data_IF_401171515462
#
_entry.id   IF_401171515462
#
_cell.length_a   1.000
_cell.length_b   1.000
_cell.length_c   1.000
_cell.angle_alpha   90.00
_cell.angle_beta   90.00
_cell.angle_gamma   90.00
#
_symmetry.space_group_name_H-M   'P 1'
#
loop_
_entity.id
_entity.type
_entity.pdbx_description
1 polymer ?
#
# COMPACT_ATOMS: atom_id res chain seq x y z
N UNK A 1 -1.41 -7.03 -1.07
CA UNK A 1 0.15 -7.58 -1.16
C UNK A 1 0.34 -6.40 -2.24
N UNK A 2 0.01 -6.52 -3.45
CA UNK A 2 0.16 -6.05 -4.52
C UNK A 2 0.15 -4.37 -3.82
N UNK A 3 -0.76 -3.33 -4.08
CA UNK A 3 -0.38 -2.40 -3.15
C UNK A 3 0.58 -1.77 -2.48
N UNK A 4 1.02 -2.86 -1.14
CA UNK A 4 1.94 -2.16 -0.37
C UNK A 4 3.10 -2.72 -1.15
N UNK A 5 3.88 -3.73 -2.18
CA UNK A 5 4.38 -3.98 -2.80
C UNK A 5 4.99 -2.73 -3.79
N UNK A 6 3.93 -1.46 -4.28
CA UNK A 6 4.13 -0.83 -5.27
C UNK A 6 4.42 0.31 -4.15
N UNK A 7 3.59 0.66 -3.08
CA UNK A 7 3.35 2.22 -2.31
C UNK A 7 4.82 2.58 -1.48
N UNK A 8 5.35 1.19 -0.67
CA UNK A 8 6.14 1.04 -0.15
C UNK A 8 7.31 1.63 -0.26
N UNK A 9 8.17 1.35 -1.72
CA UNK A 9 9.05 1.78 -2.02
C UNK A 9 9.09 3.42 -2.48
N UNK A 10 8.01 3.58 -3.12
CA UNK A 10 7.68 4.92 -3.78
C UNK A 10 7.54 5.75 -2.68
N UNK A 11 6.92 5.47 -1.69
CA UNK A 11 6.97 5.98 -0.33
C UNK A 11 8.16 6.59 0.75
N UNK A 12 8.85 5.22 0.50
CA UNK A 12 10.02 5.49 1.28
C UNK A 12 11.17 6.76 0.23
N UNK A 13 10.99 6.23 -0.75
CA UNK A 13 11.97 7.24 -1.49
C UNK A 13 11.24 8.58 -1.81
N UNK A 14 10.30 8.87 -1.87
CA UNK A 14 9.44 10.27 -1.42
C UNK A 14 9.48 11.14 -0.43
N UNK A 15 10.22 10.27 1.04
CA UNK A 15 10.23 10.58 2.45
C UNK A 15 11.78 11.24 2.73
N UNK A 16 12.08 10.31 1.68
CA UNK A 16 13.99 10.93 1.66
C UNK A 16 14.09 11.86 0.49
N UNK A 17 13.43 11.93 -0.27
CA UNK A 17 13.43 13.03 -1.22
C UNK A 17 13.31 14.16 -0.07
N UNK A 18 12.12 14.29 0.08
CA UNK A 18 11.49 15.52 0.85
C UNK A 18 12.37 15.67 2.23
N UNK A 19 12.66 14.94 2.72
CA UNK A 19 13.79 15.39 4.22
C UNK A 19 15.31 16.14 3.52
N UNK A 20 15.24 15.27 2.96
CA UNK A 20 17.34 15.48 2.07
C UNK A 20 17.75 16.30 1.35
N UNK A 21 16.19 16.35 -0.04
CA UNK A 21 16.98 16.77 -1.31
C UNK A 21 15.89 17.84 -1.87
N UNK A 22 14.82 17.89 -1.20
CA UNK A 22 13.70 18.94 -1.79
C UNK A 22 13.88 19.87 -0.96
N UNK A 23 13.92 21.48 -1.72
CA UNK A 23 14.10 22.70 -1.68
C UNK A 23 12.95 23.26 -0.66
N UNK A 24 12.90 24.07 0.46
CA UNK A 24 11.65 24.43 1.13
C UNK A 24 10.41 24.26 0.32
N UNK A 25 10.91 25.28 -0.79
CA UNK A 25 9.61 25.62 -1.26
C UNK A 25 8.78 24.60 -1.96
N UNK A 26 9.42 23.80 -2.46
CA UNK A 26 8.72 22.52 -2.94
C UNK A 26 8.55 21.51 -1.79
N UNK A 27 9.29 21.68 -1.24
CA UNK A 27 8.34 20.74 0.11
C UNK A 27 7.56 20.77 0.62
N UNK A 28 7.46 22.25 1.22
CA UNK A 28 5.98 22.54 1.59
C UNK A 28 5.05 21.93 0.37
N UNK A 29 4.85 22.43 -1.15
CA UNK A 29 4.33 21.90 -1.80
C UNK A 29 3.56 20.73 -2.17
N UNK A 30 4.71 19.86 -2.13
CA UNK A 30 4.23 18.35 -1.92
C UNK A 30 3.87 17.70 -0.55
N UNK A 31 4.16 18.39 0.28
CA UNK A 31 3.52 17.57 1.66
C UNK A 31 2.62 18.03 1.57
N UNK A 32 1.58 18.90 0.87
CA UNK A 32 0.66 19.74 1.27
C UNK A 32 -0.64 18.91 0.20
N UNK A 33 -0.07 18.64 -0.97
CA UNK A 33 -0.38 17.76 -1.79
C UNK A 33 -0.79 16.20 -0.97
N UNK A 34 0.50 15.99 -0.40
CA UNK A 34 0.40 14.32 0.28
C UNK A 34 -0.54 14.50 1.28
N UNK A 35 -0.97 15.87 2.34
CA UNK A 35 -2.07 15.65 2.91
C UNK A 35 -3.15 16.15 2.54
N UNK A 36 -3.60 16.65 1.47
CA UNK A 36 -4.86 16.64 0.77
C UNK A 36 -5.07 14.85 0.36
N UNK A 37 -4.21 14.61 -0.78
CA UNK A 37 -4.99 13.45 -0.91
C UNK A 37 -5.23 11.95 0.58
N UNK A 38 -4.07 12.16 1.55
CA UNK A 38 -4.98 11.53 2.34
C UNK A 38 -5.85 11.75 3.27
N UNK A 39 -6.82 13.28 2.92
CA UNK A 39 -7.83 13.24 3.52
C UNK A 39 -9.03 13.16 2.12
N UNK A 40 -9.11 13.10 1.37
CA UNK A 40 -10.03 12.36 -0.27
C UNK A 40 -10.85 10.94 0.28
N UNK A 41 -11.90 11.04 0.37
CA UNK A 41 -12.50 10.33 0.01
C UNK A 41 -12.16 8.60 -0.71
N UNK A 42 -12.54 7.71 -0.28
CA UNK A 42 -11.97 6.20 -1.11
C UNK A 42 -12.40 6.11 -1.87
N UNK A 43 -13.71 6.57 -2.13
CA UNK A 43 -14.52 6.56 -3.68
C UNK A 43 -14.45 7.16 -4.74
N UNK A 44 -13.24 8.05 -4.64
CA UNK A 44 -12.74 9.20 -5.52
C UNK A 44 -11.84 8.57 -6.09
N UNK A 45 -10.86 7.44 -5.28
CA UNK A 45 -9.44 6.77 -6.08
C UNK A 45 -10.30 6.01 -6.54
N UNK A 46 -11.43 4.73 -6.61
CA UNK A 46 -12.39 4.23 -6.80
C UNK A 46 -12.93 4.59 -8.64
N UNK A 47 -13.32 5.49 -8.68
CA UNK A 47 -14.13 6.25 -9.92
C UNK A 47 -12.90 6.52 -10.46
N UNK A 48 -11.80 7.15 -10.56
CA UNK A 48 -10.95 7.33 -11.19
C UNK A 48 -9.64 6.33 -11.37
N UNK A 49 -10.00 5.39 -10.24
CA UNK A 49 -9.35 3.87 -10.83
C UNK A 49 -10.08 3.21 -11.85
N UNK A 50 -11.49 3.26 -12.24
CA UNK A 50 -12.35 2.83 -13.42
C UNK A 50 -12.06 3.77 -14.15
N UNK A 51 -12.30 4.86 -14.35
CA UNK A 51 -12.51 5.42 -15.07
C UNK A 51 -11.06 5.99 -15.91
N UNK A 52 -10.23 5.92 -15.47
CA UNK A 52 -8.54 6.50 -15.82
C UNK A 52 -7.52 5.50 -15.70
N UNK A 53 -7.38 4.58 -14.66
CA UNK A 53 -6.65 3.42 -14.63
C UNK A 53 -6.70 2.35 -15.28
N UNK A 54 -8.36 2.51 -15.48
CA UNK A 54 -8.78 0.70 -16.27
C UNK A 54 -8.42 0.09 -17.66
N UNK A 55 -8.58 1.71 -18.43
CA UNK A 55 -8.55 1.69 -19.90
C UNK A 55 -7.06 1.81 -19.79
N UNK A 56 -6.00 2.03 -19.28
CA UNK A 56 -4.39 1.98 -19.24
C UNK A 56 -4.19 0.72 -18.50
N UNK A 57 -4.96 0.20 -17.84
CA UNK A 57 -4.08 -0.89 -17.08
C UNK A 57 -3.98 -2.10 -17.71
N UNK A 58 -4.38 -2.32 -18.92
CA UNK A 58 -4.71 -3.89 -19.87
C UNK A 58 -3.32 -3.24 -20.53
N UNK A 59 -2.85 -2.11 -21.08
CA UNK A 59 -1.63 -2.27 -21.82
C UNK A 59 -0.55 -2.83 -21.26
N UNK A 60 -0.70 -2.25 -19.37
CA UNK A 60 0.49 -2.79 -18.53
C UNK A 60 0.55 -3.84 -18.56
N UNK A 61 -0.81 -4.56 -17.98
CA UNK A 61 -1.39 -5.77 -17.57
C UNK A 61 -0.43 -6.65 -18.87
N UNK A 62 -1.01 -6.40 -19.90
CA UNK A 62 -0.21 -7.35 -21.25
C UNK A 62 1.23 -7.12 -20.71
N UNK A 63 1.69 -6.48 -21.01
CA UNK A 63 3.38 -6.12 -21.12
C UNK A 63 3.88 -6.73 -19.58
N UNK A 64 3.36 -7.06 -18.79
CA UNK A 64 3.40 -7.91 -17.46
C UNK A 64 3.32 -9.23 -17.60
N UNK A 65 2.53 -9.60 -17.96
CA UNK A 65 2.05 -10.84 -19.03
C UNK A 65 3.17 -11.59 -19.60
N UNK A 66 3.40 -10.42 -20.72
CA UNK A 66 4.62 -11.08 -21.89
C UNK A 66 6.23 -10.57 -21.43
N UNK A 67 6.09 -9.87 -20.40
CA UNK A 67 7.93 -10.28 -19.85
C UNK A 67 8.11 -10.96 -18.63
N UNK A 68 6.76 -11.03 -17.36
CA UNK A 68 6.80 -11.85 -16.65
C UNK A 68 5.78 -13.15 -16.60
N UNK A 69 5.52 -13.57 -17.23
CA UNK A 69 3.74 -14.66 -17.56
C UNK A 69 4.43 -15.91 -17.35
N UNK A 70 6.19 -16.12 -17.33
CA UNK A 70 6.65 -17.27 -16.71
C UNK A 70 6.46 -17.44 -14.94
N UNK A 71 6.02 -16.69 -14.53
CA UNK A 71 5.91 -16.69 -13.09
C UNK A 71 4.35 -17.21 -13.15
N UNK A 72 3.99 -17.53 -12.07
CA UNK A 72 2.31 -18.41 -12.10
C UNK A 72 1.26 -17.87 -12.11
N UNK A 73 2.01 -16.22 -10.92
CA UNK A 73 1.12 -15.40 -10.52
C UNK A 73 0.67 -14.20 -11.47
N UNK A 74 1.48 -13.87 -12.68
CA UNK A 74 1.42 -13.66 -13.96
C UNK A 74 0.95 -14.02 -14.99
N UNK A 75 0.31 -15.18 -14.99
CA UNK A 75 0.14 -16.17 -16.65
C UNK A 75 -0.94 -15.93 -16.45
N UNK A 76 -1.32 -16.06 -17.19
CA UNK A 76 -2.91 -15.60 -17.89
C UNK A 76 -3.52 -16.78 -19.05
N UNK A 77 -4.31 -17.51 -18.62
CA UNK A 77 -4.82 -18.78 -19.47
C UNK A 77 -5.97 -18.12 -20.66
N UNK A 78 -6.37 -16.96 -20.25
CA UNK A 78 -7.69 -15.87 -20.84
C UNK A 78 -6.76 -14.55 -20.68
N UNK A 79 -7.19 -13.82 -21.76
CA UNK A 79 -6.32 -12.95 -21.64
C UNK A 79 -7.99 -11.29 -21.61
N UNK A 80 -8.37 -11.67 -20.00
CA UNK A 80 -9.33 -10.70 -19.31
C UNK A 80 -8.34 -9.65 -18.52
N UNK A 81 -7.57 -8.56 -18.49
CA UNK A 81 -6.90 -7.90 -18.27
C UNK A 81 -7.73 -6.78 -17.20
N UNK A 82 -9.22 -6.44 -17.29
CA UNK A 82 -9.88 -5.43 -16.87
C UNK A 82 -10.72 -5.91 -15.79
N UNK A 83 -10.17 -5.19 -14.80
CA UNK A 83 -11.21 -5.70 -12.56
C UNK A 83 -10.12 -6.47 -12.14
N UNK A 84 -9.05 -6.46 -12.62
CA UNK A 84 -8.47 -7.36 -12.18
C UNK A 84 -7.45 -6.90 -10.45
N UNK A 85 -7.26 -7.98 -10.08
CA UNK A 85 -6.68 -7.90 -8.60
C UNK A 85 -5.09 -6.64 -8.49
N UNK A 86 -4.45 -6.56 -9.96
CA UNK A 86 -3.46 -5.80 -10.12
C UNK A 86 -4.11 -4.32 -10.50
N UNK A 87 -5.22 -3.73 -10.92
CA UNK A 87 -5.74 -2.74 -11.13
C UNK A 87 -6.49 -2.26 -9.68
N UNK A 88 -6.79 -3.13 -8.85
CA UNK A 88 -7.02 -2.47 -7.66
C UNK A 88 -6.24 -2.25 -6.85
N UNK A 89 -4.89 -3.30 -7.12
CA UNK A 89 -3.90 -3.01 -6.03
C UNK A 89 -2.85 -1.71 -6.13
N UNK A 90 -3.19 -1.10 -7.37
CA UNK A 90 -2.62 -0.05 -8.02
C UNK A 90 -3.43 0.97 -7.75
N UNK A 91 -4.68 1.14 -7.66
CA UNK A 91 -5.36 2.06 -6.55
C UNK A 91 -5.46 2.14 -5.29
N UNK A 92 -5.25 1.02 -5.00
CA UNK A 92 -4.57 1.34 -3.41
C UNK A 92 -3.78 1.48 -2.98
N UNK A 93 -2.51 1.36 -4.25
CA UNK A 93 -1.46 1.89 -3.60
C UNK A 93 -1.35 3.57 -3.90
N UNK A 94 -2.26 3.88 -4.80
CA UNK A 94 -2.00 5.26 -4.46
C UNK A 94 -2.85 5.85 -3.25
N UNK A 95 -3.37 5.50 -2.73
CA UNK A 95 -4.29 5.93 -1.77
C UNK A 95 -3.77 5.52 -0.35
N UNK A 96 -2.44 4.64 -0.13
CA UNK A 96 -2.00 4.30 0.81
C UNK A 96 -0.50 5.09 0.89
N UNK A 97 -0.28 5.50 -0.36
CA UNK A 97 1.42 6.14 -0.55
C UNK A 97 1.51 7.27 0.42
N UNK A 98 0.51 8.67 0.48
CA UNK A 98 0.07 9.32 1.08
C UNK A 98 0.80 9.28 2.76
N UNK A 99 -0.40 8.09 2.84
CA UNK A 99 0.24 7.45 4.74
C UNK A 99 1.47 7.34 5.17
N UNK A 100 2.10 6.30 3.66
CA UNK A 100 3.15 5.79 4.34
C UNK A 100 4.41 6.83 4.28
N UNK A 101 4.22 7.43 3.42
CA UNK A 101 5.02 9.03 3.13
C UNK A 101 5.04 9.91 4.06
N UNK A 102 4.05 10.03 5.03
CA UNK A 102 3.88 11.12 6.17
C UNK A 102 4.40 10.38 7.22
N UNK A 103 4.13 8.90 7.59
CA UNK A 103 4.95 8.33 8.56
C UNK A 103 6.36 8.07 8.68
N UNK A 104 7.00 8.07 7.34
CA UNK A 104 8.25 7.41 6.63
C UNK A 104 8.87 8.94 7.04
N UNK A 105 8.62 10.07 6.59
CA UNK A 105 9.21 11.10 6.58
C UNK A 105 8.97 11.70 8.32
N UNK A 106 8.38 11.57 9.02
CA UNK A 106 7.92 11.72 9.92
C UNK A 106 9.56 11.08 11.00
N UNK A 107 9.56 10.34 10.83
CA UNK A 107 10.32 9.16 11.03
C UNK A 107 11.72 9.77 10.84
N UNK A 108 11.99 10.05 9.53
CA UNK A 108 13.39 10.47 8.85
C UNK A 108 13.87 11.54 9.34
N UNK A 109 13.11 12.02 10.08
CA UNK A 109 13.04 13.78 10.12
C UNK A 109 13.79 13.83 11.21
N UNK A 110 13.48 12.62 12.45
CA UNK A 110 13.78 12.34 14.25
C UNK A 110 15.07 11.54 14.20
N UNK A 111 15.84 11.77 12.42
CA UNK A 111 16.93 10.99 13.05
C UNK A 111 18.21 11.83 13.56
N UNK A 112 19.21 10.87 14.32
CA UNK A 112 20.00 12.25 15.52
C UNK A 112 21.27 12.81 14.67
N UNK A 113 20.93 13.99 15.01
CA UNK A 113 21.90 15.28 14.34
C UNK A 113 23.03 14.83 14.11
N UNK A 114 23.82 14.14 15.79
CA UNK A 114 24.64 14.14 15.72
C UNK A 114 25.21 13.06 15.49
N UNK A 115 24.79 12.03 15.19
CA UNK A 115 25.56 10.75 14.05
C UNK A 115 25.18 11.19 12.62
N UNK A 116 24.42 12.25 12.10
CA UNK A 116 24.00 12.94 10.76
C UNK A 116 25.41 13.53 10.05
N UNK A 117 26.18 14.55 11.44
CA UNK A 117 27.17 15.47 11.36
C UNK A 117 28.63 14.43 11.35
N UNK A 118 28.55 13.80 12.69
CA UNK A 118 29.89 12.31 12.21
C UNK A 118 29.69 12.16 11.12
N UNK A 119 28.96 11.53 10.56
CA UNK A 119 28.99 11.07 9.36
C UNK A 119 29.78 12.07 8.18
N UNK A 120 29.03 12.90 7.83
CA UNK A 120 29.56 14.02 6.79
C UNK A 120 31.09 14.47 8.16
N UNK A 121 31.77 14.50 8.90
CA UNK A 121 33.03 14.42 9.58
C UNK A 121 33.58 13.58 8.64
N UNK A 122 33.13 12.15 8.62
CA UNK A 122 34.05 10.98 7.84
C UNK A 122 33.60 11.33 6.66
N UNK A 123 33.72 12.27 5.74
CA UNK A 123 33.76 12.61 4.55
C UNK A 123 32.40 11.51 3.79
N UNK A 124 31.48 11.25 4.29
CA UNK A 124 30.50 10.61 3.73
C UNK A 124 29.58 11.43 2.75
N UNK A 125 29.53 10.63 1.81
CA UNK A 125 28.22 11.70 0.44
C UNK A 125 26.83 11.40 1.74
N UNK A 126 25.98 12.60 1.00
CA UNK A 126 24.31 12.31 1.08
C UNK A 126 23.67 11.49 1.17
N UNK A 127 24.19 10.13 0.23
CA UNK A 127 23.58 9.08 0.01
C UNK A 127 23.98 7.95 1.30
N UNK A 128 25.60 8.12 1.14
CA UNK A 128 25.91 7.12 2.17
C UNK A 128 25.32 7.89 3.87
N UNK A 129 25.25 8.93 3.91
CA UNK A 129 24.81 9.19 5.64
C UNK A 129 23.60 8.49 5.59
N UNK A 130 22.32 8.75 4.54
CA UNK A 130 21.35 8.15 4.53
C UNK A 130 21.25 6.78 4.93
N UNK A 131 21.60 5.97 4.38
CA UNK A 131 22.06 4.68 4.27
C UNK A 131 23.06 4.31 5.48
N UNK A 132 23.82 4.79 6.05
CA UNK A 132 24.40 4.35 7.19
C UNK A 132 23.95 5.03 8.62
N UNK A 133 23.10 6.43 8.63
CA UNK A 133 22.17 6.80 9.76
C UNK A 133 20.91 6.77 9.83
N UNK A 134 20.22 7.53 8.43
CA UNK A 134 18.92 7.79 8.48
C UNK A 134 17.79 6.50 8.06
N UNK A 135 18.20 5.27 7.63
CA UNK A 135 17.58 4.29 7.21
C UNK A 135 17.47 3.18 8.47
N UNK A 136 18.63 3.00 8.74
CA UNK A 136 18.11 1.86 10.21
C UNK A 136 17.67 2.92 11.13
N UNK A 137 17.68 4.12 11.32
CA UNK A 137 17.31 4.88 12.74
C UNK A 137 15.53 4.85 11.95
N UNK A 138 15.09 5.12 10.89
CA UNK A 138 13.89 4.96 10.74
C UNK A 138 13.05 4.00 10.11
N UNK A 139 14.10 2.32 9.93
CA UNK A 139 13.15 1.15 9.76
C UNK A 139 12.03 0.98 10.49
N UNK A 140 12.07 0.98 11.79
CA UNK A 140 10.76 0.41 12.25
C UNK A 140 9.46 1.04 12.45
N UNK A 141 9.83 2.28 12.06
CA UNK A 141 8.76 3.33 11.76
C UNK A 141 8.50 3.77 10.22
N UNK A 142 9.09 2.64 9.46
CA UNK A 142 8.77 2.99 8.04
C UNK A 142 7.53 1.27 8.02
N UNK A 143 8.19 0.52 8.88
CA UNK A 143 7.75 -0.64 8.99
C UNK A 143 5.94 -0.31 9.17
N UNK A 144 6.34 0.42 10.52
CA UNK A 144 4.94 1.04 10.97
C UNK A 144 4.13 1.50 9.99
N UNK A 145 4.33 2.34 9.70
CA UNK A 145 3.53 3.52 8.31
C UNK A 145 3.34 2.33 7.20
N UNK A 146 3.77 0.91 6.63
CA UNK A 146 3.66 0.53 5.45
C UNK A 146 2.50 -0.94 6.31
N UNK A 147 2.02 -0.87 7.65
CA UNK A 147 1.47 -1.79 8.80
C UNK A 147 -0.06 -1.34 8.30
N UNK A 148 0.30 0.57 9.21
CA UNK A 148 -0.96 1.63 8.96
C UNK A 148 -1.57 0.99 7.30
N UNK A 149 -0.84 1.47 6.15
CA UNK A 149 -1.11 1.77 4.67
C UNK A 149 -1.98 0.13 4.73
N UNK A 150 -1.43 -1.10 4.85
CA UNK A 150 -2.04 -2.16 4.88
C UNK A 150 -3.09 -2.43 5.60
N UNK A 151 -3.20 -2.12 6.67
CA UNK A 151 -4.38 -2.18 7.45
C UNK A 151 -5.84 -1.22 6.97
N UNK A 152 -5.39 0.04 6.02
CA UNK A 152 -6.34 0.83 5.46
C UNK A 152 -6.42 0.09 4.00
N UNK A 153 -5.47 -0.57 3.73
CA UNK A 153 -6.03 -1.33 2.01
C UNK A 153 -6.67 -2.82 2.50
N UNK A 154 -6.37 -3.02 3.60
CA UNK A 154 -7.61 -4.51 3.91
C UNK A 154 -8.71 -4.53 4.22
N UNK A 155 -9.04 -2.78 4.90
CA UNK A 155 -10.23 -2.90 5.53
C UNK A 155 -11.67 -1.78 4.03
N UNK A 156 -10.40 -2.13 2.94
CA UNK A 156 -11.24 -0.63 1.35
C UNK A 156 -11.91 -1.80 1.20
N UNK A 157 -13.30 -1.11 1.26
CA UNK A 157 -14.23 -1.63 0.34
C UNK A 157 -14.88 -0.66 -0.97
N UNK A 158 -15.24 0.15 -0.86
CA UNK A 158 -16.09 1.12 -1.61
C UNK A 158 -15.07 0.95 -3.25
N UNK A 159 -13.68 1.40 -2.98
CA UNK A 159 -12.69 1.43 -3.79
C UNK A 159 -12.35 0.22 -4.85
N UNK A 160 -12.57 -1.20 -4.28
CA UNK A 160 -12.24 -2.39 -4.40
C UNK A 160 -13.37 -2.78 -5.37
N UNK A 161 -14.52 -2.09 -4.50
CA UNK A 161 -15.66 -2.90 -5.07
C UNK A 161 -16.35 -2.12 -6.93
N UNK A 162 -15.65 -0.94 -6.95
CA UNK A 162 -16.20 -0.49 -8.17
C UNK A 162 -14.87 -0.71 -9.60
N UNK A 163 -13.69 -1.27 -8.71
CA UNK A 163 -12.39 -1.52 -9.92
C UNK A 163 -12.33 -3.21 -10.22
N UNK A 164 -12.71 -3.86 -9.17
CA UNK A 164 -12.49 -5.50 -9.00
C UNK A 164 -14.36 -6.08 -9.30
N UNK A 165 -14.12 -6.93 -10.54
CA UNK A 165 -14.81 -8.14 -10.72
C UNK A 165 -14.83 -9.38 -9.61
N UNK A 166 -16.01 -8.95 -8.52
CA UNK A 166 -16.14 -9.59 -7.52
C UNK A 166 -16.74 -11.75 -7.75
N UNK A 167 -15.55 -12.25 -7.59
CA UNK A 167 -15.62 -13.82 -7.80
C UNK A 167 -15.62 -14.55 -6.46
N UNK A 168 -16.75 -15.42 -6.38
CA UNK A 168 -16.43 -16.57 -5.38
C UNK A 168 -15.09 -17.97 -5.68
N UNK A 169 -14.64 -17.70 -6.51
CA UNK A 169 -13.49 -18.60 -6.62
C UNK A 169 -12.03 -18.08 -6.41
N UNK A 170 -11.11 -18.84 -5.66
CA UNK A 170 -10.06 -18.56 -5.18
C UNK A 170 -9.07 -18.48 -6.35
N UNK A 171 -8.56 -17.39 -7.05
CA UNK A 171 -8.35 -16.97 -7.93
C UNK A 171 -6.07 -16.53 -7.26
N UNK A 172 -5.08 -17.18 -7.80
CA UNK A 172 -3.88 -16.78 -7.68
C UNK A 172 -3.34 -15.91 -8.34
N UNK A 173 -3.91 -15.97 -10.20
CA UNK A 173 -3.65 -15.13 -10.88
C UNK A 173 -3.87 -13.31 -10.68
N UNK A 174 -2.59 -12.42 -11.14
CA UNK A 174 -2.70 -11.08 -10.60
C UNK A 174 -3.54 -10.32 -11.23
N UNK A 175 -3.03 -10.65 -12.45
CA UNK A 175 -4.02 -9.89 -13.73
C UNK A 175 -5.25 -10.54 -14.60
N UNK A 176 -5.52 -11.23 -14.03
CA UNK A 176 -6.77 -11.90 -14.36
C UNK A 176 -8.29 -11.19 -14.20
N UNK A 177 -9.39 -10.76 -14.76
CA UNK A 177 -10.04 -10.37 -14.23
C UNK A 177 -10.77 -10.32 -13.25
N UNK A 178 -10.68 -11.19 -12.45
CA UNK A 178 -11.71 -11.58 -11.38
C UNK A 178 -10.61 -11.61 -10.22
N UNK A 179 -11.50 -11.08 -8.94
CA UNK A 179 -11.15 -11.49 -7.50
C UNK A 179 -11.76 -10.77 -6.88
N UNK A 180 -11.58 -10.44 -5.64
CA UNK A 180 -12.83 -9.98 -4.27
C UNK A 180 -12.20 -9.71 -2.93
N UNK A 181 -12.57 -9.10 -2.23
CA UNK A 181 -12.02 -9.17 -1.07
C UNK A 181 -13.40 -9.28 -0.35
N UNK A 182 -13.46 -9.67 1.29
CA UNK A 182 -14.16 -9.91 2.14
C UNK A 182 -15.24 -8.37 2.49
N UNK A 183 -14.57 -7.34 2.64
CA UNK A 183 -15.19 -6.10 2.92
C UNK A 183 -16.21 -5.63 1.04
N UNK A 184 -15.77 -5.91 0.27
CA UNK A 184 -16.50 -5.55 -0.98
C UNK A 184 -17.23 -6.42 -1.31
N UNK A 185 -17.12 -7.63 -0.94
CA UNK A 185 -18.37 -8.85 -0.95
C UNK A 185 -19.71 -8.77 0.16
N UNK A 186 -19.28 -8.09 0.99
CA UNK A 186 -20.16 -7.83 2.28
C UNK A 186 -21.14 -6.53 1.55
N UNK A 187 -20.73 -5.62 1.15
CA UNK A 187 -21.16 -4.69 0.38
C UNK A 187 -22.08 -5.35 -0.17
N UNK A 188 -21.42 -5.97 -1.74
CA UNK A 188 -22.33 -6.51 -2.61
C UNK A 188 -23.38 -7.28 -2.33
N UNK A 189 -23.42 -7.83 -1.49
CA UNK A 189 -24.52 -9.12 -1.00
C UNK A 189 -25.60 -8.50 0.18
N UNK A 190 -24.92 -7.71 0.66
CA UNK A 190 -25.82 -7.48 2.11
C UNK A 190 -26.92 -7.12 1.88
N UNK A 191 -27.27 -6.15 0.65
CA UNK A 191 -28.72 -5.77 0.27
C UNK A 191 -29.43 -6.87 -0.21
N UNK A 192 -29.10 -7.67 -0.84
CA UNK A 192 -30.18 -8.79 -1.05
C UNK A 192 -30.34 -9.96 -0.26
N UNK A 193 -29.12 -9.69 0.82
CA UNK A 193 -29.12 -11.16 1.22
C UNK A 193 -30.28 -11.73 2.38
N UNK A 194 -30.69 -12.86 2.49
CA UNK A 194 -31.72 -13.41 3.30
C UNK A 194 -31.25 -13.14 4.75
N UNK A 195 -32.06 -13.52 5.94
CA UNK A 195 -31.12 -13.58 7.27
C UNK A 195 -30.22 -14.26 7.50
N UNK A 196 -30.19 -15.83 6.98
CA UNK A 196 -29.33 -16.64 7.05
C UNK A 196 -27.96 -16.19 6.47
N UNK A 197 -27.67 -15.47 4.86
CA UNK A 197 -26.72 -14.77 4.77
C UNK A 197 -26.20 -13.46 5.23
N UNK A 198 -27.09 -13.08 5.53
CA UNK A 198 -26.46 -11.61 6.83
C UNK A 198 -25.80 -12.20 8.04
N UNK A 199 -26.02 -13.20 8.30
CA UNK A 199 -25.02 -14.30 9.69
C UNK A 199 -24.23 -14.61 9.05
N UNK A 200 -23.96 -14.91 7.78
CA UNK A 200 -22.58 -15.66 6.98
C UNK A 200 -21.71 -13.87 6.44
N UNK A 201 -22.33 -13.26 6.54
CA UNK A 201 -21.86 -11.85 5.85
C UNK A 201 -21.09 -11.44 7.60
N UNK A 202 -21.60 -11.16 8.78
CA UNK A 202 -21.06 -10.78 9.54
C UNK A 202 -20.05 -11.39 10.13
N UNK A 203 -20.31 -13.15 9.93
CA UNK A 203 -19.57 -13.73 10.08
C UNK A 203 -17.47 -13.80 9.54
N UNK A 204 -18.04 -13.34 8.35
CA UNK A 204 -17.00 -12.92 7.59
C UNK A 204 -15.95 -11.71 7.96
N UNK A 205 -17.37 -10.82 7.99
CA UNK A 205 -16.26 -9.78 8.61
C UNK A 205 -15.99 -9.70 10.15
N UNK A 206 -16.30 -10.29 10.77
CA UNK A 206 -15.56 -10.67 12.55
C UNK A 206 -14.47 -11.18 11.80
N UNK A 207 -14.33 -12.82 10.66
CA UNK A 207 -12.69 -12.86 10.60
C UNK A 207 -11.88 -12.04 10.15
N UNK A 208 -12.42 -11.02 9.02
CA UNK A 208 -11.56 -10.06 8.20
C UNK A 208 -10.93 -9.10 9.64
N UNK A 209 -11.71 -8.77 10.64
CA UNK A 209 -11.79 -7.85 11.46
C UNK A 209 -10.32 -8.82 12.69
N UNK A 210 -10.37 -9.72 12.98
CA UNK A 210 -9.81 -11.03 13.90
C UNK A 210 -8.49 -10.77 13.01
N UNK A 211 -8.48 -11.06 11.18
CA UNK A 211 -7.26 -11.38 10.69
C UNK A 211 -6.33 -9.81 10.57
N UNK A 212 -7.22 -8.85 10.82
CA UNK A 212 -6.56 -7.53 10.60
C UNK A 212 -5.81 -7.26 12.21
N UNK A 213 -6.47 -7.60 13.15
CA UNK A 213 -6.06 -7.25 14.63
C UNK A 213 -4.64 -8.33 14.66
N UNK A 214 -4.54 -9.39 13.70
CA UNK A 214 -3.11 -10.75 13.82
C UNK A 214 -2.50 -9.76 12.89
N UNK A 215 -2.23 -9.70 11.84
CA UNK A 215 -1.44 -9.02 11.07
C UNK A 215 -0.77 -7.71 11.55
N UNK A 216 -1.42 -6.94 12.48
CA UNK A 216 -1.20 -5.48 13.48
C UNK A 216 -0.51 -6.20 14.65
N UNK A 217 -0.94 -6.94 15.19
CA UNK A 217 -0.12 -8.00 15.76
C UNK A 217 1.29 -8.39 15.50
N UNK A 218 1.26 -8.99 14.71
CA UNK A 218 2.88 -9.88 13.88
C UNK A 218 3.27 -8.27 13.74
N UNK A 219 3.00 -7.80 13.20
CA UNK A 219 3.90 -6.09 12.69
C UNK A 219 4.26 -5.58 13.95
N UNK A 220 4.14 -5.63 15.08
CA UNK A 220 4.38 -4.68 16.00
C UNK A 220 5.29 -5.42 16.72
N UNK A 221 4.98 -7.17 17.09
CA UNK A 221 6.08 -7.88 17.19
C UNK A 221 7.53 -7.83 16.64
N UNK A 222 7.37 -7.64 15.28
CA UNK A 222 8.32 -7.31 14.15
C UNK A 222 9.30 -5.91 14.75
N UNK A 223 8.80 -4.99 14.56
CA UNK A 223 9.13 -3.69 14.94
C UNK A 223 9.91 -3.36 16.25
N UNK A 224 8.88 -4.25 17.27
CA UNK A 224 9.64 -4.26 18.79
C UNK A 224 11.05 -4.89 18.86
N UNK A 225 10.80 -6.16 18.26
CA UNK A 225 12.37 -6.99 17.89
C UNK A 225 13.21 -6.29 17.41
N UNK A 226 12.97 -6.13 16.17
CA UNK A 226 14.04 -5.31 15.28
C UNK A 226 15.00 -3.81 16.46
N UNK A 227 13.67 -3.75 16.73
CA UNK A 227 14.26 -2.26 18.34
C UNK A 227 15.57 -2.65 19.13
N UNK A 228 14.94 -3.85 19.42
CA UNK A 228 16.69 -4.42 20.13
C UNK A 228 17.64 -4.86 20.01
N UNK A 229 17.62 -5.15 18.55
CA UNK A 229 19.19 -5.34 17.74
C UNK A 229 20.25 -4.08 17.63
N UNK A 230 19.37 -2.69 17.52
CA UNK A 230 20.19 -1.91 17.10
C UNK A 230 21.14 -0.94 18.88
N UNK A 231 20.78 -1.51 19.66
CA UNK A 231 21.33 -0.96 21.47
C UNK A 231 22.82 -1.69 21.25
#
# INVERSE_FOLDING_TARGET
LVAVVIALPISVFSALFLNFYAPDKLKKFIVAIIDMMAAFPSILFGIWGFLVLMPTAEYWAKLIHKYLGWIPIFDLQVPVYTRSPFVAGVVLAIMIIPIITSVSREVFSQAPLDRIQAAYALGATRWAMIKAVVIPHGRNGVIGGAMLGLGRAMGETVAVFTVLNIVFQVNWQVLLGAGGNVASLIILKFGEANPYEIKALMAAGLVLFMLTLLVNAVANVIVKNTGKTGR
#
